data_IF_644974151208
#
_entry.id   IF_644974151208
#
_cell.length_a   1.000
_cell.length_b   1.000
_cell.length_c   1.000
_cell.angle_alpha   90.00
_cell.angle_beta   90.00
_cell.angle_gamma   90.00
#
_symmetry.space_group_name_H-M   'P 1'
#
loop_
_entity.id
_entity.type
_entity.pdbx_description
1 polymer ?
#
# COMPACT_ATOMS: atom_id res chain seq x y z
N UNK A 1 -6.92 -28.07 -11.74
CA UNK A 1 -6.51 -26.94 -11.41
C UNK A 1 -7.12 -26.38 -9.99
N UNK A 2 -6.03 -26.48 -9.42
CA UNK A 2 -5.74 -26.03 -7.62
C UNK A 2 -5.26 -24.69 -7.64
N UNK A 3 -6.06 -24.02 -7.59
CA UNK A 3 -6.34 -22.48 -7.35
C UNK A 3 -5.74 -22.52 -5.62
N UNK A 4 -4.30 -22.01 -5.54
CA UNK A 4 -4.02 -22.09 -4.17
C UNK A 4 -4.42 -20.54 -3.90
N UNK A 5 -5.23 -20.07 -3.26
CA UNK A 5 -5.91 -18.83 -3.06
C UNK A 5 -5.01 -18.40 -2.16
N UNK A 6 -4.01 -17.59 -2.28
CA UNK A 6 -3.88 -17.08 -1.12
C UNK A 6 -4.25 -15.16 -0.67
N UNK A 7 -4.95 -15.42 0.35
CA UNK A 7 -5.95 -14.83 0.92
C UNK A 7 -4.90 -13.52 1.05
N UNK A 8 -3.60 -13.69 1.69
CA UNK A 8 -2.71 -12.47 1.65
C UNK A 8 -2.71 -11.68 0.47
N UNK A 9 -2.28 -12.28 -0.58
CA UNK A 9 -2.42 -11.28 -2.29
C UNK A 9 -3.56 -10.67 -2.22
N UNK A 10 -4.79 -11.26 -1.86
CA UNK A 10 -5.80 -10.86 -2.29
C UNK A 10 -6.27 -9.35 -0.98
N UNK A 11 -6.04 -10.20 0.12
CA UNK A 11 -5.97 -8.59 0.70
C UNK A 11 -4.97 -7.46 0.59
N UNK A 12 -4.07 -7.38 0.04
CA UNK A 12 -3.21 -6.84 -0.32
C UNK A 12 -3.55 -6.17 -1.20
N UNK A 13 -4.17 -6.46 -2.91
CA UNK A 13 -4.80 -6.08 -3.50
C UNK A 13 -5.68 -4.93 -3.21
N UNK A 14 -6.86 -5.78 -2.51
CA UNK A 14 -7.94 -4.91 -1.95
C UNK A 14 -7.91 -3.84 -1.62
N UNK A 15 -6.98 -3.98 -0.02
CA UNK A 15 -6.34 -2.83 0.38
C UNK A 15 -5.32 -1.22 -1.00
N UNK A 16 -4.48 -2.06 -1.49
CA UNK A 16 -3.63 -1.20 -2.69
C UNK A 16 -5.27 -0.16 -3.38
N UNK A 17 -6.07 -1.11 -4.41
CA UNK A 17 -7.42 -0.47 -4.95
C UNK A 17 -8.08 0.54 -3.97
N UNK A 18 -8.05 0.32 -2.69
CA UNK A 18 -8.83 1.66 -2.02
C UNK A 18 -8.20 2.88 -1.28
N UNK A 19 -6.79 2.45 -1.29
CA UNK A 19 -6.00 3.05 -0.86
C UNK A 19 -5.56 4.54 -2.23
N UNK A 20 -5.13 4.16 -3.58
CA UNK A 20 -5.22 4.41 -4.79
C UNK A 20 -6.16 5.06 -5.07
N UNK A 21 -7.64 4.71 -5.12
CA UNK A 21 -8.94 5.16 -5.40
C UNK A 21 -8.60 6.60 -4.65
N UNK A 22 -8.68 5.98 -3.24
CA UNK A 22 -8.59 7.52 -2.18
C UNK A 22 -7.49 8.71 -2.62
N UNK A 23 -6.38 8.14 -2.63
CA UNK A 23 -5.66 9.73 -3.02
C UNK A 23 -5.82 9.75 -4.92
N UNK A 24 -6.57 9.01 -5.41
CA UNK A 24 -7.44 10.19 -6.61
C UNK A 24 -8.20 10.84 -6.38
N UNK A 25 -9.12 10.36 -5.27
CA UNK A 25 -10.58 11.37 -5.14
C UNK A 25 -10.19 12.26 -4.13
N UNK A 26 -9.43 12.64 -3.02
CA UNK A 26 -9.29 12.99 -2.24
C UNK A 26 -8.40 14.71 -2.03
N UNK A 27 -8.90 15.52 -2.30
CA UNK A 27 -8.02 17.09 -2.19
C UNK A 27 -7.53 17.58 -0.87
N UNK A 28 -8.01 17.18 -0.01
CA UNK A 28 -7.98 17.43 0.90
C UNK A 28 -7.12 16.74 1.92
N UNK A 29 -5.56 17.46 2.30
CA UNK A 29 -4.93 16.01 2.68
C UNK A 29 -4.88 15.87 4.21
N UNK A 30 -5.76 16.85 4.73
CA UNK A 30 -6.15 16.20 6.25
C UNK A 30 -7.27 14.68 5.94
N UNK A 31 -8.33 15.34 5.19
CA UNK A 31 -8.99 14.33 5.15
C UNK A 31 -8.60 12.77 4.83
N UNK A 32 -7.53 13.18 3.66
CA UNK A 32 -6.84 11.74 3.14
C UNK A 32 -6.37 10.95 4.67
N UNK A 33 -5.70 11.62 5.20
CA UNK A 33 -4.95 11.16 6.32
C UNK A 33 -5.81 10.65 7.35
N UNK A 34 -6.91 10.92 7.43
CA UNK A 34 -7.99 10.33 8.48
C UNK A 34 -8.83 9.40 7.60
N UNK A 35 -8.85 9.02 6.63
CA UNK A 35 -9.79 8.20 5.79
C UNK A 35 -8.37 6.81 5.45
N UNK A 36 -6.96 7.41 5.50
CA UNK A 36 -5.98 6.52 5.50
C UNK A 36 -5.80 5.88 6.85
N UNK A 37 -6.03 6.62 8.12
CA UNK A 37 -6.06 5.78 8.97
C UNK A 37 -7.54 4.52 9.59
N UNK A 38 -8.88 5.09 9.00
CA UNK A 38 -9.79 4.37 8.87
C UNK A 38 -9.47 2.85 8.02
N UNK A 39 -8.44 2.74 6.37
CA UNK A 39 -8.17 1.75 6.16
C UNK A 39 -7.21 0.94 7.11
N UNK A 40 -6.21 1.50 7.50
CA UNK A 40 -4.93 0.92 8.59
C UNK A 40 -5.92 -0.11 9.50
N UNK A 41 -6.83 0.62 9.90
CA UNK A 41 -7.70 0.01 11.33
C UNK A 41 -8.30 -1.69 10.74
N UNK A 42 -9.12 -1.18 9.45
CA UNK A 42 -9.64 -2.25 8.67
C UNK A 42 -9.43 -3.36 8.16
N UNK A 43 -7.65 -3.03 7.89
CA UNK A 43 -6.60 -4.23 7.75
C UNK A 43 -6.19 -4.88 8.52
N UNK A 44 -6.21 -4.49 9.98
CA UNK A 44 -5.79 -5.41 10.80
C UNK A 44 -4.33 -4.41 11.22
N UNK A 45 -4.08 -3.08 10.65
CA UNK A 45 -2.85 -2.42 11.11
C UNK A 45 -1.91 -2.91 10.81
N UNK A 46 -1.68 -2.97 9.46
CA UNK A 46 -0.72 -3.44 8.58
C UNK A 46 1.30 -2.61 9.04
N UNK A 47 1.70 -3.43 9.70
CA UNK A 47 2.83 -2.71 9.86
C UNK A 47 3.66 -1.56 8.90
N UNK A 48 3.74 -2.23 7.64
CA UNK A 48 4.36 -1.46 6.01
C UNK A 48 3.29 -0.30 6.22
N UNK A 49 1.83 0.33 6.88
CA UNK A 49 1.39 1.60 6.32
C UNK A 49 1.96 2.48 7.56
N UNK A 50 2.01 1.80 9.14
CA UNK A 50 2.59 2.79 10.06
C UNK A 50 3.47 4.18 9.75
N UNK A 51 4.11 4.11 8.63
CA UNK A 51 5.27 5.45 8.18
C UNK A 51 3.85 6.26 7.70
N UNK A 52 2.84 6.34 7.41
CA UNK A 52 1.50 7.30 6.52
C UNK A 52 0.73 7.31 7.96
N UNK A 53 0.55 6.81 8.98
CA UNK A 53 -0.22 7.13 10.10
C UNK A 53 0.16 8.17 10.88
N UNK A 54 -0.84 9.60 10.91
CA UNK A 54 -0.38 10.50 11.50
C UNK A 54 -0.03 10.58 12.96
N UNK A 55 -0.23 9.87 13.84
CA UNK A 55 -0.15 9.66 14.94
C UNK A 55 0.44 8.69 15.53
N UNK A 56 1.57 7.89 14.71
CA UNK A 56 2.61 7.45 14.67
C UNK A 56 3.37 7.56 14.72
N UNK A 57 4.62 7.92 15.57
CA UNK A 57 5.76 7.81 15.81
C UNK A 57 6.64 7.30 14.63
N UNK A 58 7.29 8.59 14.12
CA UNK A 58 8.56 7.65 13.39
C UNK A 58 9.29 6.59 13.71
N UNK A 59 9.65 5.84 12.74
CA UNK A 59 10.83 4.65 13.16
C UNK A 59 11.95 5.16 12.50
N UNK A 60 12.28 5.79 11.76
CA UNK A 60 13.54 6.59 11.22
C UNK A 60 13.76 7.73 12.29
N UNK A 61 15.20 8.12 11.83
CA UNK A 61 15.38 9.80 12.50
C UNK A 61 15.12 10.88 11.99
N UNK A 62 13.45 10.39 11.92
CA UNK A 62 12.83 11.96 11.53
C UNK A 62 12.20 12.51 12.70
N UNK A 63 12.74 14.14 12.86
CA UNK A 63 12.32 14.76 13.98
C UNK A 63 10.42 15.65 13.67
N UNK A 64 9.32 15.04 13.82
CA UNK A 64 8.72 15.92 13.76
C UNK A 64 8.44 17.07 14.31
N UNK A 65 8.87 17.14 15.76
CA UNK A 65 8.92 19.04 16.28
C UNK A 65 9.86 19.82 15.50
N UNK A 66 11.12 19.40 14.85
CA UNK A 66 11.81 19.85 14.16
C UNK A 66 11.09 20.67 12.37
N UNK A 67 9.80 20.04 12.14
CA UNK A 67 8.82 20.56 10.74
C UNK A 67 7.70 21.05 11.40
N UNK A 68 7.63 22.24 9.83
CA UNK A 68 5.94 22.74 10.39
C UNK A 68 4.64 21.58 9.61
N UNK A 69 3.54 22.09 10.45
CA UNK A 69 2.58 21.21 9.98
C UNK A 69 2.39 20.79 8.60
N UNK A 70 2.66 21.45 7.96
CA UNK A 70 2.69 21.10 6.37
C UNK A 70 3.37 19.78 5.65
N UNK A 71 4.78 20.60 6.13
CA UNK A 71 6.00 19.66 5.88
C UNK A 71 5.86 17.95 6.53
N UNK A 72 5.07 18.07 7.79
CA UNK A 72 4.58 16.57 8.27
C UNK A 72 3.86 16.06 7.80
N UNK A 73 2.55 16.90 7.31
CA UNK A 73 1.75 16.12 6.14
C UNK A 73 1.98 15.67 4.88
N UNK A 74 3.17 16.44 4.33
CA UNK A 74 3.42 16.02 3.09
C UNK A 74 4.30 15.03 3.03
N UNK A 75 5.33 14.80 4.16
CA UNK A 75 6.08 13.50 4.11
C UNK A 75 5.37 12.97 4.77
N UNK A 76 3.90 12.70 5.38
CA UNK A 76 3.04 11.56 5.62
C UNK A 76 2.28 10.79 4.02
N UNK A 77 1.80 11.77 3.42
CA UNK A 77 1.53 11.82 1.99
C UNK A 77 2.29 10.81 1.45
N UNK A 78 3.79 11.60 1.19
CA UNK A 78 4.83 10.94 -0.01
C UNK A 78 5.23 9.47 0.78
N UNK A 79 4.89 9.07 2.06
CA UNK A 79 5.05 7.77 2.84
C UNK A 79 4.05 6.77 2.22
N UNK A 80 2.84 7.39 2.29
CA UNK A 80 1.79 6.33 1.47
C UNK A 80 1.87 6.06 0.04
N UNK A 81 2.58 7.60 -1.04
CA UNK A 81 2.64 7.53 -2.55
C UNK A 81 3.82 6.10 -2.70
N UNK A 82 4.62 6.39 -1.74
CA UNK A 82 5.69 5.41 -1.93
C UNK A 82 5.24 3.59 -2.01
N UNK A 83 4.62 3.50 -0.48
CA UNK A 83 3.72 2.58 -0.64
C UNK A 83 2.89 2.04 -1.34
N UNK A 84 2.05 3.07 -1.86
CA UNK A 84 1.20 2.52 -3.36
C UNK A 84 1.96 1.70 -4.73
N UNK A 85 3.19 2.99 -4.99
CA UNK A 85 4.15 2.24 -5.53
C UNK A 85 4.94 0.58 -5.36
N UNK A 86 5.16 0.38 -4.33
CA UNK A 86 5.88 -1.09 -3.55
C UNK A 86 4.33 -1.87 -4.02
N UNK A 87 3.54 -1.96 -3.85
CA UNK A 87 2.11 -2.41 -4.08
C UNK A 87 1.81 -2.86 -5.32
N UNK A 88 1.52 -1.99 -5.73
CA UNK A 88 1.52 -1.63 -7.53
C UNK A 88 2.49 -2.77 -8.01
N UNK A 89 3.81 -2.53 -7.75
CA UNK A 89 5.07 -3.23 -8.35
C UNK A 89 4.69 -4.86 -7.52
N UNK A 90 4.46 -4.95 -6.69
CA UNK A 90 4.24 -6.32 -6.26
C UNK A 90 3.23 -7.01 -7.46
N UNK A 91 2.06 -6.47 -6.93
CA UNK A 91 1.17 -6.88 -7.90
C UNK A 91 1.39 -7.33 -9.19
N UNK A 92 2.12 -6.26 -9.66
CA UNK A 92 2.49 -6.35 -11.38
C UNK A 92 3.12 -7.73 -11.07
N UNK A 93 4.15 -8.07 -10.39
CA UNK A 93 4.74 -9.45 -10.21
C UNK A 93 4.38 -10.45 -10.30
N UNK A 94 2.88 -10.49 -8.99
CA UNK A 94 1.98 -11.77 -8.87
C UNK A 94 1.54 -12.12 -10.24
N UNK A 95 1.13 -10.99 -11.37
CA UNK A 95 0.37 -11.62 -12.36
C UNK A 95 1.59 -12.03 -13.27
N UNK A 96 2.34 -11.84 -13.15
CA UNK A 96 3.30 -12.26 -14.09
C UNK A 96 4.17 -13.24 -14.00
N UNK A 97 4.16 -14.15 -12.94
CA UNK A 97 4.36 -15.40 -12.27
C UNK A 97 3.29 -16.02 -12.64
N UNK A 98 2.35 -15.69 -12.35
CA UNK A 98 1.05 -16.86 -13.05
C UNK A 98 1.39 -17.09 -14.72
N UNK A 99 1.72 -16.16 -14.91
CA UNK A 99 1.85 -16.51 -16.94
C UNK A 99 3.26 -17.41 -17.06
N UNK A 100 4.08 -17.62 -16.48
CA UNK A 100 5.39 -18.15 -16.86
C UNK A 100 4.91 -19.68 -16.37
N UNK A 101 4.21 -20.27 -15.52
CA UNK A 101 3.93 -21.49 -15.31
C UNK A 101 3.07 -22.22 -16.54
N UNK A 102 2.56 -21.26 -17.25
CA UNK A 102 1.50 -21.25 -18.75
C UNK A 102 2.45 -22.19 -19.79
N UNK A 103 3.82 -21.15 -19.81
CA UNK A 103 4.74 -21.82 -21.19
C UNK A 103 5.25 -22.64 -21.14
N UNK A 104 5.71 -23.68 -19.46
CA UNK A 104 6.67 -24.61 -19.70
C UNK A 104 5.89 -25.46 -19.75
N UNK A 105 4.39 -25.72 -20.21
CA UNK A 105 3.76 -27.37 -20.50
C UNK A 105 3.35 -27.30 -22.02
N UNK A 106 3.78 -26.40 -22.23
CA UNK A 106 3.70 -26.89 -24.06
C UNK A 106 4.49 -27.29 -25.39
N UNK A 107 5.76 -28.06 -24.63
CA UNK A 107 6.55 -28.35 -25.48
C UNK A 107 6.90 -29.61 -25.40
N UNK A 108 6.27 -31.18 -25.38
CA UNK A 108 6.39 -32.39 -25.74
C UNK A 108 4.79 -32.46 -25.92
N UNK A 109 5.40 -32.52 -27.66
CA UNK A 109 4.54 -33.06 -28.93
C UNK A 109 6.10 -34.37 -29.82
#
# INVERSE_FOLDING_TARGET
MNYSYNQQDEIRKWRYCILKEMVGATEDKILLLENVDQVYSDFDYPEEMESSIYYMEPKDDYDPTAHNKNDNIDRLISNLVEFLDSEESYINNLDNSHNVDQISKGEER
#
